data_IF_935883719681
#
_entry.id   IF_935883719681
#
_cell.length_a   1.000
_cell.length_b   1.000
_cell.length_c   1.000
_cell.angle_alpha   90.00
_cell.angle_beta   90.00
_cell.angle_gamma   90.00
#
_symmetry.space_group_name_H-M   'P 1'
#
loop_
_entity.id
_entity.type
_entity.pdbx_description
1 polymer ?
#
# COMPACT_ATOMS: atom_id res chain seq x y z
N UNK A 1 -18.44 -0.33 16.50
CA UNK A 1 -18.51 -1.70 16.24
C UNK A 1 -17.43 -1.67 14.81
N UNK A 2 -15.95 -2.44 15.20
CA UNK A 2 -15.39 -1.99 13.69
C UNK A 2 -15.57 -3.42 12.54
N UNK A 3 -16.06 -2.66 11.20
CA UNK A 3 -16.25 -4.31 10.54
C UNK A 3 -15.42 -4.46 9.79
N UNK A 4 -13.79 -4.10 9.95
CA UNK A 4 -12.77 -4.11 8.77
C UNK A 4 -11.97 -5.22 8.56
N UNK A 5 -12.58 -6.29 8.44
CA UNK A 5 -11.32 -7.33 8.71
C UNK A 5 -12.37 -8.39 7.74
N UNK A 6 -13.00 -8.37 6.45
CA UNK A 6 -13.13 -9.09 5.55
C UNK A 6 -11.87 -9.35 4.41
N UNK A 7 -11.63 -10.53 4.81
CA UNK A 7 -9.99 -10.70 4.16
C UNK A 7 -9.84 -10.36 2.59
N UNK A 8 -9.16 -8.99 2.66
CA UNK A 8 -9.43 -8.17 1.59
C UNK A 8 -8.10 -7.91 1.36
N UNK A 9 -7.51 -8.26 0.18
CA UNK A 9 -5.93 -7.47 0.22
C UNK A 9 -6.10 -5.84 0.16
N UNK A 10 -5.51 -5.43 0.98
CA UNK A 10 -5.70 -4.04 0.97
C UNK A 10 -3.78 -3.67 0.68
N UNK A 11 -3.20 -4.21 0.50
CA UNK A 11 -1.77 -4.11 0.25
C UNK A 11 -1.47 -4.93 -1.48
N UNK A 12 -1.08 -3.97 -2.05
CA UNK A 12 -0.29 -4.61 -3.73
C UNK A 12 1.13 -4.41 -3.35
N UNK A 13 2.07 -5.18 -3.00
CA UNK A 13 3.80 -4.93 -3.08
C UNK A 13 4.39 -4.87 -4.16
N UNK A 14 5.36 -3.71 -3.94
CA UNK A 14 6.33 -4.01 -5.43
C UNK A 14 6.80 -5.28 -5.63
N UNK A 15 7.48 -5.59 -7.11
CA UNK A 15 8.34 -7.19 -6.81
C UNK A 15 9.44 -6.52 -7.01
N UNK A 16 10.31 -7.58 -6.32
CA UNK A 16 11.57 -7.20 -6.30
C UNK A 16 12.54 -8.79 -6.79
N UNK A 17 13.63 -8.32 -7.40
CA UNK A 17 14.78 -9.42 -7.98
C UNK A 17 15.33 -10.83 -7.36
N UNK A 18 15.21 -11.89 -7.56
CA UNK A 18 15.71 -12.49 -6.49
C UNK A 18 16.95 -13.51 -7.21
N UNK A 19 17.95 -13.77 -6.85
CA UNK A 19 19.15 -13.47 -7.58
C UNK A 19 19.02 -15.65 -7.41
N UNK A 20 18.40 -16.39 -6.68
CA UNK A 20 17.80 -17.41 -7.04
C UNK A 20 17.23 -17.79 -8.34
N UNK A 21 17.74 -18.36 -8.92
CA UNK A 21 16.61 -19.18 -10.15
C UNK A 21 15.34 -19.97 -9.57
N UNK A 22 14.15 -19.75 -9.47
CA UNK A 22 13.39 -20.52 -8.58
C UNK A 22 12.13 -19.94 -8.54
N UNK A 23 11.03 -19.71 -9.45
CA UNK A 23 9.47 -19.38 -9.08
C UNK A 23 8.70 -20.68 -8.17
N UNK A 24 9.14 -20.42 -7.04
CA UNK A 24 9.10 -21.51 -6.17
C UNK A 24 8.23 -20.49 -4.96
N UNK A 25 7.55 -20.49 -4.12
CA UNK A 25 7.06 -19.53 -3.03
C UNK A 25 7.82 -19.08 -2.01
N UNK A 26 8.35 -17.67 -2.28
CA UNK A 26 9.38 -17.53 -0.93
C UNK A 26 7.78 -17.32 0.64
N UNK A 27 8.56 -17.87 1.36
CA UNK A 27 7.65 -18.10 2.72
C UNK A 27 7.97 -16.02 2.97
N UNK A 28 9.34 -15.61 2.94
CA UNK A 28 10.15 -14.71 3.63
C UNK A 28 9.85 -13.32 2.85
N UNK A 29 9.02 -13.68 1.64
CA UNK A 29 8.31 -12.60 0.48
C UNK A 29 8.81 -11.42 1.22
N UNK A 30 7.64 -11.09 1.96
CA UNK A 30 7.76 -9.84 2.61
C UNK A 30 8.46 -9.01 3.37
N UNK A 31 9.61 -9.44 4.03
CA UNK A 31 10.83 -9.45 4.60
C UNK A 31 11.92 -8.68 3.69
N UNK A 32 11.73 -9.99 3.02
CA UNK A 32 12.78 -9.51 1.59
C UNK A 32 11.88 -8.24 0.50
N UNK A 33 10.79 -8.19 0.47
CA UNK A 33 10.72 -6.80 -0.58
C UNK A 33 10.40 -5.57 0.81
N UNK A 34 10.23 -5.58 1.41
CA UNK A 34 11.21 -4.36 3.00
C UNK A 34 12.60 -4.16 3.14
N UNK A 35 13.22 -5.27 2.79
CA UNK A 35 14.75 -5.25 3.00
C UNK A 35 15.40 -4.73 1.50
N UNK A 36 14.55 -5.25 0.62
CA UNK A 36 14.83 -5.08 -0.93
C UNK A 36 14.97 -3.08 -1.15
N UNK A 37 13.65 -2.80 -0.65
CA UNK A 37 13.55 -1.14 -0.99
C UNK A 37 13.80 -0.34 0.29
N UNK A 38 14.64 -0.98 1.37
CA UNK A 38 14.77 -0.15 2.39
C UNK A 38 16.44 -0.29 2.43
N UNK A 39 17.24 0.82 0.95
CA UNK A 39 18.28 1.21 0.73
C UNK A 39 18.12 2.49 0.47
N UNK A 40 19.55 3.30 0.22
CA UNK A 40 20.02 4.58 -0.06
C UNK A 40 19.33 4.55 -1.84
N UNK A 41 19.48 3.82 -2.38
CA UNK A 41 19.09 3.90 -4.20
C UNK A 41 17.26 4.16 -4.31
N UNK A 42 16.75 3.37 -2.75
CA UNK A 42 15.40 3.98 -3.27
C UNK A 42 14.56 4.23 -1.90
N UNK A 43 14.90 5.61 -1.84
CA UNK A 43 14.95 6.13 -0.70
C UNK A 43 14.93 6.16 1.05
N UNK A 44 15.38 4.88 1.23
CA UNK A 44 15.03 3.72 2.29
C UNK A 44 13.78 3.97 2.97
N UNK A 45 12.80 3.93 1.66
CA UNK A 45 11.41 3.73 1.95
C UNK A 45 11.19 1.99 2.99
N UNK A 46 9.72 2.65 3.24
CA UNK A 46 9.35 1.30 4.66
C UNK A 46 8.11 1.31 3.76
N UNK A 47 7.88 1.60 2.60
CA UNK A 47 6.61 1.88 2.05
C UNK A 47 6.29 1.55 0.48
N UNK A 48 7.03 -0.18 -0.01
CA UNK A 48 7.36 -0.44 -0.96
C UNK A 48 5.95 -0.91 -1.22
N UNK A 49 4.86 -0.51 -0.86
CA UNK A 49 3.55 -1.40 -1.82
C UNK A 49 2.60 -0.02 -1.89
N UNK A 50 1.68 -0.35 -3.12
CA UNK A 50 0.28 0.19 -2.79
C UNK A 50 -0.68 -0.37 -1.92
N UNK A 51 -1.07 1.08 -1.07
CA UNK A 51 -2.51 0.69 -0.32
C UNK A 51 -3.80 1.14 -0.25
N UNK A 52 -4.76 0.32 -0.19
CA UNK A 52 -6.42 0.87 -0.63
C UNK A 52 -6.73 0.81 0.54
N UNK A 53 -7.70 2.54 1.43
CA UNK A 53 -8.26 2.92 2.71
C UNK A 53 -9.88 1.90 2.32
N UNK A 54 -10.07 1.46 2.83
CA UNK A 54 -11.61 1.30 1.95
C UNK A 54 -12.79 1.72 3.58
N UNK A 55 -13.71 1.57 2.56
CA UNK A 55 -15.12 2.24 3.79
C UNK A 55 -15.86 1.27 5.10
N UNK A 56 -16.37 1.30 5.57
CA UNK A 56 -16.78 0.11 6.85
C UNK A 56 -17.83 -0.57 6.22
N UNK A 57 -18.14 -0.42 5.10
CA UNK A 57 -19.37 -0.86 4.60
C UNK A 57 -19.10 -2.35 3.69
N UNK A 58 -19.57 -3.29 2.82
CA UNK A 58 -19.52 -4.25 2.92
C UNK A 58 -19.49 -3.88 1.29
N UNK A 59 -20.04 -2.63 0.62
CA UNK A 59 -19.80 -2.44 -0.77
C UNK A 59 -17.95 -2.16 -1.51
N UNK A 60 -17.20 -3.06 -0.49
CA UNK A 60 -15.51 -2.45 -1.44
C UNK A 60 -15.52 -0.85 -1.78
N UNK A 61 -16.01 0.07 -1.40
CA UNK A 61 -15.63 1.04 -1.90
C UNK A 61 -14.36 1.88 -1.23
N UNK A 62 -13.53 2.23 -1.93
CA UNK A 62 -12.27 2.81 -1.53
C UNK A 62 -12.49 3.77 -1.40
N UNK A 63 -11.80 4.31 -0.14
CA UNK A 63 -11.76 5.87 0.57
C UNK A 63 -10.42 6.34 0.09
N UNK A 64 -9.45 6.15 -0.17
CA UNK A 64 -8.19 6.53 -0.61
C UNK A 64 -7.07 5.59 -1.08
N UNK A 65 -6.10 6.23 -2.01
CA UNK A 65 -5.37 5.10 -2.30
C UNK A 65 -3.58 5.43 -2.22
N UNK A 66 -3.10 5.16 -1.42
CA UNK A 66 -1.91 5.66 -1.52
C UNK A 66 -0.68 4.68 -2.38
N UNK A 67 0.55 5.48 -3.03
CA UNK A 67 1.52 4.59 -3.94
C UNK A 67 2.40 4.23 -2.90
N UNK A 68 3.59 3.15 -3.25
CA UNK A 68 4.57 3.33 -3.00
C UNK A 68 5.39 4.25 -2.49
N UNK A 69 6.22 4.12 -1.71
CA UNK A 69 6.89 5.71 -1.34
C UNK A 69 6.45 5.96 0.17
N UNK A 70 7.22 7.16 0.98
CA UNK A 70 7.19 7.20 2.07
C UNK A 70 6.15 8.55 2.27
N UNK A 71 6.25 9.21 1.16
CA UNK A 71 5.66 10.54 1.03
C UNK A 71 4.31 10.72 0.53
N UNK A 72 3.87 9.04 -0.21
CA UNK A 72 2.59 8.62 -0.40
C UNK A 72 2.04 7.63 0.25
N UNK A 73 2.64 7.10 1.59
CA UNK A 73 1.91 6.44 3.05
C UNK A 73 0.37 6.76 3.00
N UNK A 74 -0.67 6.07 3.02
CA UNK A 74 -2.01 5.99 3.83
C UNK A 74 -1.74 6.12 4.84
N UNK A 75 -2.13 7.40 4.95
CA UNK A 75 -2.56 7.96 7.17
C UNK A 75 -4.33 8.20 7.21
N UNK A 76 -4.26 6.56 7.29
CA UNK A 76 -5.81 6.70 8.06
C UNK A 76 -6.41 7.54 9.17
N UNK A 77 -5.25 8.25 10.14
CA UNK A 77 -5.74 8.91 11.44
C UNK A 77 -5.94 10.78 10.59
N UNK A 78 -5.95 10.83 9.39
CA UNK A 78 -5.95 11.81 8.92
C UNK A 78 -6.99 12.34 8.76
N UNK A 79 -7.83 11.11 8.51
CA UNK A 79 -9.32 10.88 7.82
C UNK A 79 -10.33 10.66 8.43
N UNK A 80 -10.02 10.50 9.48
CA UNK A 80 -11.11 10.59 10.27
C UNK A 80 -12.27 11.63 10.94
N UNK A 81 -11.86 12.71 10.12
CA UNK A 81 -13.11 13.89 10.18
C UNK A 81 -13.73 13.51 8.79
N UNK A 82 -15.28 13.23 9.10
CA UNK A 82 -15.93 12.98 7.79
C UNK A 82 -16.87 14.06 6.83
N UNK A 83 -16.05 15.41 6.88
CA UNK A 83 -15.87 16.16 6.13
C UNK A 83 -15.13 16.06 5.02
N UNK A 84 -14.09 15.55 5.17
CA UNK A 84 -12.56 15.71 4.26
C UNK A 84 -12.69 15.03 2.98
N UNK A 85 -14.30 14.55 2.42
CA UNK A 85 -14.62 13.64 1.53
C UNK A 85 -14.35 14.03 0.04
N UNK A 86 -13.85 15.60 -0.30
CA UNK A 86 -13.14 15.96 -1.53
C UNK A 86 -12.00 16.14 -1.98
N UNK A 87 -10.95 15.99 -1.06
CA UNK A 87 -9.58 15.64 -1.41
C UNK A 87 -9.11 14.38 -2.32
N UNK A 88 -10.09 13.83 -2.99
CA UNK A 88 -9.75 12.78 -3.96
C UNK A 88 -9.79 13.17 -5.20
N UNK A 89 -8.85 13.93 -5.86
CA UNK A 89 -8.43 13.41 -7.04
C UNK A 89 -7.14 14.37 -7.16
N UNK A 90 -5.72 13.96 -7.11
CA UNK A 90 -4.56 14.37 -8.12
C UNK A 90 -4.35 13.01 -8.76
N UNK A 91 -5.39 12.51 -9.70
CA UNK A 91 -4.93 11.56 -10.95
C UNK A 91 -4.34 11.80 -11.44
N UNK A 92 -3.53 10.66 -11.98
CA UNK A 92 -2.56 10.26 -13.08
C UNK A 92 -1.74 11.74 -13.63
N UNK A 93 -0.35 11.77 -13.84
CA UNK A 93 0.24 11.45 -14.67
C UNK A 93 1.32 10.72 -14.68
N UNK A 94 1.47 9.28 -15.41
CA UNK A 94 2.74 8.69 -15.91
C UNK A 94 3.03 9.44 -17.08
N UNK A 95 3.60 10.54 -17.28
CA UNK A 95 5.14 10.11 -18.32
C UNK A 95 6.34 10.50 -17.31
#
# INVERSE_FOLDING_TARGET
YKLYEFGRQNKDYLPYAIATSGGTYQTNALSSTESFYNVSKYENTTNPYSEKNYEASPLNRVLEQGAPGADWAVNKNSDADPNTTLIMCMMILVI
#
